data_IF_924463066088
#
_entry.id   IF_924463066088
#
_cell.length_a   1.000
_cell.length_b   1.000
_cell.length_c   1.000
_cell.angle_alpha   90.00
_cell.angle_beta   90.00
_cell.angle_gamma   90.00
#
_symmetry.space_group_name_H-M   'P 1'
#
loop_
_entity.id
_entity.type
_entity.pdbx_description
1 polymer ?
#
# COMPACT_ATOMS: atom_id res chain seq x y z
N UNK A 1 9.78 5.58 -16.82
CA UNK A 1 9.47 5.45 -15.61
C UNK A 1 8.14 5.17 -15.04
N UNK A 2 7.47 4.20 -14.38
CA UNK A 2 6.34 3.77 -13.99
C UNK A 2 5.83 5.30 -12.66
N UNK A 3 4.79 5.77 -13.15
CA UNK A 3 4.22 6.33 -11.80
C UNK A 3 4.44 5.72 -10.68
N UNK A 4 4.94 5.96 -9.49
CA UNK A 4 4.30 5.93 -8.15
C UNK A 4 2.93 5.27 -7.89
N UNK A 5 2.25 6.32 -8.30
CA UNK A 5 0.51 6.52 -8.06
C UNK A 5 -0.18 5.32 -8.72
N UNK A 6 0.37 5.19 -10.09
CA UNK A 6 -0.14 3.97 -10.67
C UNK A 6 0.39 2.47 -10.50
N UNK A 7 1.56 2.27 -9.49
CA UNK A 7 2.24 1.26 -9.24
C UNK A 7 1.02 0.83 -7.84
N UNK A 8 1.17 2.11 -7.25
CA UNK A 8 -0.11 2.41 -5.35
C UNK A 8 -1.10 1.37 -5.92
N UNK A 9 -1.91 1.63 -7.27
CA UNK A 9 -3.28 1.52 -8.22
C UNK A 9 -3.43 0.02 -8.13
N UNK A 10 -2.23 -0.23 -9.29
CA UNK A 10 -2.04 -1.61 -9.56
C UNK A 10 -1.88 -2.79 -8.30
N UNK A 11 -1.61 -2.30 -7.04
CA UNK A 11 -1.46 -3.15 -6.12
C UNK A 11 -2.71 -3.02 -5.40
N UNK A 12 -3.56 -2.36 -5.17
CA UNK A 12 -5.30 -2.38 -4.34
C UNK A 12 -5.43 -2.89 -5.47
N UNK A 13 -5.60 -2.69 -6.87
CA UNK A 13 -6.48 -3.92 -7.78
C UNK A 13 -6.13 -5.20 -7.64
N UNK A 14 -4.97 -5.50 -7.68
CA UNK A 14 -4.47 -7.20 -7.22
C UNK A 14 -4.44 -7.04 -6.37
N UNK A 15 -5.07 -6.73 -5.09
CA UNK A 15 -5.01 -7.18 -3.47
C UNK A 15 -6.30 -7.36 -3.84
N UNK A 16 -7.62 -6.45 -4.18
CA UNK A 16 -8.91 -6.56 -4.12
C UNK A 16 -9.06 -8.48 -5.40
N UNK A 17 -8.42 -8.31 -6.24
CA UNK A 17 -9.09 -9.51 -7.47
C UNK A 17 -8.24 -10.98 -6.50
N UNK A 18 -7.13 -10.90 -5.63
CA UNK A 18 -6.46 -11.86 -4.55
C UNK A 18 -7.84 -12.45 -3.57
N UNK A 19 -8.22 -11.27 -3.14
CA UNK A 19 -8.97 -11.40 -1.89
C UNK A 19 -10.69 -11.66 -2.78
N UNK A 20 -11.09 -11.25 -3.35
CA UNK A 20 -12.11 -11.85 -4.83
C UNK A 20 -11.99 -13.32 -4.65
N UNK A 21 -11.10 -13.75 -5.39
CA UNK A 21 -10.92 -15.28 -5.55
C UNK A 21 -10.45 -16.08 -3.99
N UNK A 22 -10.23 -15.11 -3.25
CA UNK A 22 -10.34 -16.09 -1.74
C UNK A 22 -11.87 -16.64 -1.09
N UNK A 23 -11.52 -17.95 -0.89
CA UNK A 23 -12.88 -18.32 0.53
C UNK A 23 -12.85 -18.26 1.37
N UNK A 24 -13.02 -17.00 1.83
CA UNK A 24 -13.02 -15.77 2.99
C UNK A 24 -14.75 -15.58 2.69
N UNK A 25 -14.79 -15.51 4.15
CA UNK A 25 -16.10 -14.50 4.47
C UNK A 25 -15.68 -12.97 3.90
N UNK A 26 -17.20 -12.37 3.08
CA UNK A 26 -17.11 -10.87 2.64
C UNK A 26 -16.33 -9.97 3.83
N UNK A 27 -16.71 -10.14 5.28
CA UNK A 27 -16.56 -9.30 6.15
C UNK A 27 -14.98 -9.45 6.26
N UNK A 28 -14.26 -10.98 6.41
CA UNK A 28 -12.71 -11.30 6.70
C UNK A 28 -11.71 -10.04 4.94
N UNK A 29 -12.97 -10.45 4.27
CA UNK A 29 -11.93 -9.94 2.93
C UNK A 29 -11.81 -8.34 3.31
N UNK A 30 -13.04 -7.29 3.49
CA UNK A 30 -13.03 -6.55 3.88
C UNK A 30 -12.03 -5.87 5.25
N UNK A 31 -12.09 -6.53 5.95
CA UNK A 31 -11.09 -6.28 7.21
C UNK A 31 -9.81 -6.11 6.65
N UNK A 32 -9.52 -7.34 6.09
CA UNK A 32 -8.10 -7.76 5.65
C UNK A 32 -7.62 -6.75 4.33
N UNK A 33 -8.70 -6.03 3.71
CA UNK A 33 -8.38 -4.98 2.62
C UNK A 33 -7.76 -3.82 3.50
N UNK A 34 -8.78 -3.77 4.17
CA UNK A 34 -8.33 -2.58 5.06
C UNK A 34 -7.28 -2.46 6.22
N UNK A 35 -6.80 -3.63 6.75
CA UNK A 35 -5.72 -3.31 7.39
C UNK A 35 -4.39 -3.01 6.53
N UNK A 36 -4.59 -3.89 4.92
CA UNK A 36 -3.04 -3.65 3.91
C UNK A 36 -3.12 -2.38 3.61
N UNK A 37 -4.27 -1.78 3.51
CA UNK A 37 -4.13 -0.57 2.67
C UNK A 37 -3.55 0.75 4.07
N UNK A 38 -3.94 0.34 5.46
CA UNK A 38 -3.79 0.79 6.31
C UNK A 38 -1.76 0.49 6.49
N UNK A 39 -1.78 -0.20 6.55
CA UNK A 39 -0.29 -0.76 6.50
C UNK A 39 0.72 -0.13 5.60
N UNK A 40 0.66 0.13 4.14
CA UNK A 40 0.86 0.42 3.07
C UNK A 40 1.33 2.07 3.34
N UNK A 41 0.02 2.49 3.92
CA UNK A 41 0.15 3.90 4.19
C UNK A 41 1.04 4.26 5.14
N UNK A 42 0.58 3.28 6.64
CA UNK A 42 1.73 3.39 7.51
C UNK A 42 3.43 3.82 7.38
N UNK A 43 3.73 2.77 6.34
CA UNK A 43 4.90 1.84 5.75
C UNK A 43 5.38 3.27 4.57
N UNK A 44 4.67 3.97 3.78
CA UNK A 44 4.81 4.74 3.09
C UNK A 44 5.21 6.45 3.91
N UNK A 45 4.56 6.30 5.25
CA UNK A 45 4.37 7.59 6.12
C UNK A 45 5.71 7.39 7.09
N UNK A 46 6.10 6.45 7.48
CA UNK A 46 7.28 5.86 8.20
C UNK A 46 8.84 5.95 7.26
N UNK A 47 8.52 5.51 6.38
CA UNK A 47 9.76 5.86 5.21
C UNK A 47 9.98 7.71 4.60
N UNK A 48 9.21 8.15 5.26
CA UNK A 48 9.10 9.41 4.02
C UNK A 48 9.45 10.16 5.91
N UNK A 49 9.29 9.90 6.97
CA UNK A 49 9.02 10.84 8.56
C UNK A 49 10.81 11.18 8.98
N UNK A 50 11.89 10.83 8.26
CA UNK A 50 13.18 11.60 8.05
C UNK A 50 13.89 11.40 6.76
N UNK A 51 12.81 11.73 5.79
CA UNK A 51 13.22 12.10 4.20
C UNK A 51 12.60 13.60 4.05
N UNK A 52 11.62 14.09 4.63
CA UNK A 52 10.78 15.17 4.05
C UNK A 52 10.38 16.33 5.38
N UNK A 53 10.42 17.19 5.14
CA UNK A 53 10.15 17.68 6.30
C UNK A 53 8.50 18.02 6.55
N UNK A 54 8.15 18.12 8.06
CA UNK A 54 6.90 18.27 8.27
C UNK A 54 5.91 18.14 8.17
N UNK A 55 5.98 19.54 7.46
CA UNK A 55 4.70 20.14 6.28
C UNK A 55 4.29 18.83 5.33
N UNK A 56 5.59 18.60 4.25
CA UNK A 56 5.58 18.06 3.17
C UNK A 56 4.91 16.33 3.99
N UNK A 57 4.82 16.21 4.81
CA UNK A 57 4.71 15.07 5.64
C UNK A 57 3.40 14.76 5.82
N UNK A 58 2.78 16.20 6.27
CA UNK A 58 1.09 16.01 6.78
C UNK A 58 0.66 16.30 5.37
N UNK A 59 0.65 17.05 4.27
CA UNK A 59 0.12 16.45 3.02
C UNK A 59 0.43 15.55 2.44
N UNK A 60 0.96 14.33 2.67
CA UNK A 60 1.65 13.48 2.23
C UNK A 60 0.47 12.15 2.90
N UNK A 61 0.45 12.65 4.51
CA UNK A 61 -0.97 11.87 5.06
C UNK A 61 -1.85 12.09 4.68
N UNK A 62 -2.56 13.39 4.58
CA UNK A 62 -4.07 13.77 3.70
C UNK A 62 -4.30 13.02 2.95
N UNK A 63 -2.62 13.14 1.85
CA UNK A 63 -3.19 12.69 0.66
C UNK A 63 -3.35 10.91 0.55
N UNK A 64 -2.77 10.29 1.61
CA UNK A 64 -3.30 9.07 1.33
C UNK A 64 -4.40 9.05 2.11
N UNK A 65 -4.76 9.59 2.98
CA UNK A 65 -6.40 9.45 3.72
C UNK A 65 -7.74 9.26 2.62
N UNK A 66 -6.75 9.95 1.53
CA UNK A 66 -7.88 10.09 0.45
C UNK A 66 -7.67 9.39 -0.63
N UNK A 67 -6.65 8.59 -0.57
CA UNK A 67 -6.54 7.74 -1.36
C UNK A 67 -6.01 7.85 -2.75
N UNK A 68 -4.86 9.67 -2.59
CA UNK A 68 -5.14 10.20 -3.83
C UNK A 68 -2.83 10.41 -4.11
N UNK A 69 -2.85 8.97 -4.48
CA UNK A 69 -1.68 8.95 -4.82
C UNK A 69 -1.03 9.50 -5.59
N UNK A 70 -1.71 9.81 -6.47
CA UNK A 70 -1.18 10.80 -7.78
C UNK A 70 -0.34 12.17 -6.47
N UNK A 71 -1.60 12.87 -5.85
CA UNK A 71 -0.61 13.86 -4.80
C UNK A 71 0.66 13.84 -4.28
N UNK A 72 0.59 12.35 -3.83
CA UNK A 72 1.57 11.57 -2.97
C UNK A 72 2.98 11.78 -4.64
N UNK A 73 2.80 11.31 -5.62
CA UNK A 73 3.87 11.39 -6.32
C UNK A 73 4.38 12.54 -7.12
N UNK A 74 3.36 13.66 -6.91
CA UNK A 74 3.51 15.09 -6.67
C UNK A 74 4.35 15.89 -5.80
N UNK A 75 4.05 15.31 -4.76
CA UNK A 75 4.72 15.79 -3.85
C UNK A 75 6.46 15.34 -3.69
N UNK A 76 6.67 14.36 -3.93
CA UNK A 76 7.71 13.15 -4.18
C UNK A 76 8.75 13.80 -5.51
N UNK A 77 7.71 14.50 -6.41
CA UNK A 77 8.29 14.07 -7.78
C UNK A 77 10.08 14.53 -8.27
N UNK A 78 10.69 15.68 -6.83
CA UNK A 78 12.51 15.35 -7.07
C UNK A 78 13.12 14.98 -6.32
N UNK A 79 12.31 13.65 -5.66
CA UNK A 79 13.00 12.91 -4.87
C UNK A 79 12.95 11.47 -5.42
N UNK A 80 13.53 11.20 -6.60
CA UNK A 80 13.46 9.75 -6.97
C UNK A 80 13.64 8.81 -6.56
N UNK A 81 14.51 8.90 -5.74
CA UNK A 81 15.46 7.60 -5.04
C UNK A 81 15.15 7.33 -4.00
N UNK A 82 14.01 8.62 -3.03
CA UNK A 82 13.18 8.12 -2.49
C UNK A 82 11.89 7.50 -2.55
N UNK A 83 11.24 7.66 -4.49
CA UNK A 83 9.90 7.13 -4.59
C UNK A 83 10.89 5.42 -5.04
N UNK A 84 11.98 5.43 -5.88
CA UNK A 84 12.47 4.06 -6.12
C UNK A 84 12.64 3.35 -4.55
N UNK A 85 13.07 3.63 -3.30
CA UNK A 85 13.15 2.90 -2.08
C UNK A 85 11.50 2.86 -1.55
N UNK A 86 10.82 3.71 -2.03
CA UNK A 86 9.55 3.43 -1.11
C UNK A 86 8.99 2.09 -2.59
N UNK A 87 9.05 2.44 -3.25
CA UNK A 87 8.36 1.14 -4.46
C UNK A 87 8.87 -0.24 -4.25
N UNK A 88 10.22 -0.33 -3.68
CA UNK A 88 11.12 -1.44 -3.57
C UNK A 88 10.43 -1.92 -1.59
N UNK A 89 10.11 -1.24 -1.12
CA UNK A 89 9.56 -1.30 0.09
C UNK A 89 8.14 -2.06 0.36
N UNK A 90 7.30 -0.93 -0.79
CA UNK A 90 5.96 -1.47 -0.97
C UNK A 90 5.91 -2.96 -0.93
N UNK A 91 6.68 -3.35 -2.42
CA UNK A 91 6.88 -4.49 -3.01
C UNK A 91 6.93 -5.51 -2.22
N UNK A 92 7.97 -5.21 -1.21
CA UNK A 92 8.24 -6.14 0.01
C UNK A 92 6.95 -6.72 1.12
N UNK A 93 6.59 -5.68 1.57
CA UNK A 93 5.51 -6.08 2.09
C UNK A 93 4.08 -6.31 1.76
N UNK A 94 3.81 -5.71 0.03
CA UNK A 94 2.79 -6.74 -0.71
C UNK A 94 3.36 -8.68 -0.89
N UNK A 95 4.03 -8.87 -1.02
CA UNK A 95 4.79 -10.18 -0.96
C UNK A 95 4.32 -10.76 0.61
N UNK A 96 4.45 -10.16 1.77
CA UNK A 96 4.31 -10.45 2.88
C UNK A 96 3.10 -10.75 2.61
N UNK A 97 1.88 -9.84 2.35
CA UNK A 97 0.73 -10.21 2.21
C UNK A 97 -0.23 -10.99 1.55
N UNK A 98 0.54 -11.16 0.51
CA UNK A 98 -0.06 -12.08 -0.47
C UNK A 98 -0.10 -13.77 0.13
N UNK A 99 1.36 -13.49 0.90
CA UNK A 99 1.68 -15.04 1.76
C UNK A 99 0.67 -15.05 2.88
N UNK A 100 0.56 -14.13 3.85
CA UNK A 100 -0.70 -13.97 4.64
C UNK A 100 -2.19 -14.48 4.18
N UNK A 101 -2.42 -13.87 3.26
CA UNK A 101 -3.65 -14.07 2.32
C UNK A 101 -3.69 -15.60 2.14
N UNK A 102 -2.71 -16.25 1.08
CA UNK A 102 -2.59 -17.50 0.90
C UNK A 102 -2.68 -18.14 2.57
N UNK A 103 -1.99 -18.04 3.77
CA UNK A 103 -2.04 -18.82 4.75
C UNK A 103 -3.32 -18.78 5.49
N UNK A 104 -4.54 -17.63 5.42
CA UNK A 104 -5.56 -17.88 6.23
C UNK A 104 -6.34 -18.22 5.16
N UNK A 105 -6.18 -18.43 3.86
CA UNK A 105 -7.10 -19.43 2.85
C UNK A 105 -6.43 -21.21 3.31
N UNK A 106 -5.81 -21.82 3.44
CA UNK A 106 -5.03 -22.58 3.61
C UNK A 106 -5.36 -23.17 5.22
N UNK A 107 -5.66 -22.12 6.35
CA UNK A 107 -6.03 -22.66 7.61
C UNK A 107 -7.02 -22.65 7.39
N UNK A 108 -8.19 -21.44 6.87
CA UNK A 108 -9.56 -21.41 6.93
C UNK A 108 -9.88 -23.24 6.18
N UNK A 109 -9.65 -24.18 5.38
CA UNK A 109 -10.16 -25.19 5.55
C UNK A 109 -10.22 -26.17 6.43
N UNK A 110 -10.82 -25.81 7.41
CA UNK A 110 -11.09 -26.72 8.78
C UNK A 110 -12.33 -26.28 9.25
#
# INVERSE_FOLDING_TARGET
MLDFAKKISEYSEEMFADLGLAVLPEEKKADMYARVQEHIHQVILESLAGAVDGVKLRKIKEALEEENYIAVDKLLKHRQELKTSLEDKIDSEFKKFKALVLNEQSEGKI
#
